data_IF_498518504078
#
_entry.id   IF_498518504078
#
_cell.length_a   1.000
_cell.length_b   1.000
_cell.length_c   1.000
_cell.angle_alpha   90.00
_cell.angle_beta   90.00
_cell.angle_gamma   90.00
#
_symmetry.space_group_name_H-M   'P 1'
#
loop_
_entity.id
_entity.type
_entity.pdbx_description
1 polymer ?
#
# COMPACT_ATOMS: atom_id res chain seq x y z
N UNK A 1 -7.80 -12.19 -0.47
CA UNK A 1 -7.83 -13.90 -1.30
C UNK A 1 -7.46 -14.80 -0.66
N UNK A 2 -8.61 -15.51 -0.19
CA UNK A 2 -8.69 -16.70 0.83
C UNK A 2 -7.84 -18.12 0.56
N UNK A 3 -7.62 -18.76 1.19
CA UNK A 3 -6.88 -20.35 1.11
C UNK A 3 -7.99 -21.25 -0.73
N UNK A 4 -8.62 -21.30 0.05
CA UNK A 4 -9.82 -21.98 -1.22
C UNK A 4 -9.33 -21.86 -2.65
N UNK A 5 -9.97 -20.44 -2.57
CA UNK A 5 -9.46 -19.43 -3.91
C UNK A 5 -7.89 -19.80 -4.51
N UNK A 6 -7.23 -19.62 -3.63
CA UNK A 6 -5.69 -19.91 -4.17
C UNK A 6 -5.70 -21.29 -4.66
N UNK A 7 -6.17 -22.54 -4.04
CA UNK A 7 -5.93 -23.84 -4.48
C UNK A 7 -6.74 -23.61 -6.13
N UNK A 8 -8.12 -23.02 -5.90
CA UNK A 8 -8.48 -23.21 -7.05
C UNK A 8 -7.84 -22.39 -8.54
N UNK A 9 -7.29 -21.46 -8.12
CA UNK A 9 -6.40 -20.50 -8.93
C UNK A 9 -5.36 -21.46 -9.74
N UNK A 10 -4.54 -22.34 -8.50
CA UNK A 10 -3.27 -23.45 -8.99
C UNK A 10 -3.96 -24.92 -9.91
N UNK A 11 -5.28 -25.09 -9.45
CA UNK A 11 -5.86 -26.31 -10.20
C UNK A 11 -6.37 -25.54 -11.45
N UNK A 12 -6.11 -24.52 -11.81
CA UNK A 12 -6.78 -24.22 -12.89
C UNK A 12 -5.33 -23.07 -13.73
N UNK A 13 -4.03 -23.79 -12.90
CA UNK A 13 -2.83 -23.80 -13.77
C UNK A 13 -2.15 -22.12 -13.49
N UNK A 14 -3.13 -21.37 -12.53
CA UNK A 14 -2.56 -19.90 -12.27
C UNK A 14 -0.85 -20.25 -12.08
N UNK A 15 0.12 -19.99 -12.31
CA UNK A 15 1.34 -19.38 -11.65
C UNK A 15 1.56 -18.16 -11.58
N UNK A 16 0.98 -17.31 -11.46
CA UNK A 16 1.61 -16.13 -10.99
C UNK A 16 0.16 -14.74 -10.89
N UNK A 17 0.17 -14.36 -9.82
CA UNK A 17 -0.66 -13.04 -9.25
C UNK A 17 -0.92 -11.73 -9.77
N UNK A 18 -1.20 -10.49 -10.34
CA UNK A 18 -0.12 -9.44 -10.24
C UNK A 18 -1.01 -8.44 -9.62
N UNK A 19 -1.30 -7.63 -8.77
CA UNK A 19 -2.07 -6.63 -7.83
C UNK A 19 -1.73 -5.01 -8.55
N UNK A 20 -2.40 -4.58 -9.21
CA UNK A 20 -2.68 -3.08 -9.45
C UNK A 20 -2.92 -2.10 -8.23
N UNK A 21 -2.27 -2.38 -7.07
CA UNK A 21 -2.44 -1.32 -5.87
C UNK A 21 -1.06 -1.83 -5.49
N UNK A 22 -0.60 -0.90 -4.49
CA UNK A 22 0.27 -0.91 -3.43
C UNK A 22 0.10 -1.86 -2.73
N UNK A 23 -0.97 -1.95 -1.90
CA UNK A 23 -1.57 -2.37 -1.08
C UNK A 23 -1.50 -3.88 -1.52
N UNK A 24 -1.37 -4.73 -0.30
CA UNK A 24 -1.28 -6.49 -0.67
C UNK A 24 -2.02 -6.90 0.52
N UNK A 25 -2.56 -7.01 1.59
CA UNK A 25 -2.71 -7.17 2.92
C UNK A 25 -3.92 -8.41 2.80
N UNK A 26 -4.67 -8.14 1.81
CA UNK A 26 -5.91 -8.77 1.77
C UNK A 26 -5.25 -10.30 1.07
N UNK A 27 -4.02 -10.68 0.58
CA UNK A 27 -3.67 -11.89 0.07
C UNK A 27 -3.10 -12.72 1.05
N UNK A 28 -3.04 -14.17 1.01
CA UNK A 28 -2.37 -14.71 2.23
C UNK A 28 -1.02 -15.01 1.59
N UNK A 29 0.07 -14.48 1.65
CA UNK A 29 1.26 -14.48 0.93
C UNK A 29 1.79 -16.25 1.53
N UNK A 30 1.26 -16.39 2.31
CA UNK A 30 1.75 -17.63 3.30
C UNK A 30 1.31 -18.89 2.24
N UNK A 31 0.12 -18.82 2.18
CA UNK A 31 -0.47 -19.80 0.64
C UNK A 31 -0.03 -19.87 -0.51
N UNK A 32 0.30 -18.92 -0.82
CA UNK A 32 0.71 -18.76 -2.16
C UNK A 32 1.70 -19.27 -2.38
N UNK A 33 2.99 -19.12 -1.57
CA UNK A 33 4.39 -19.79 -1.26
C UNK A 33 3.91 -21.11 -1.04
N UNK A 34 3.42 -21.66 -0.41
CA UNK A 34 2.92 -23.49 -0.57
C UNK A 34 2.62 -23.84 -1.58
N UNK A 35 1.35 -23.16 -2.20
CA UNK A 35 1.23 -23.78 -3.72
C UNK A 35 2.27 -22.71 -4.67
N UNK A 36 3.31 -22.29 -4.59
CA UNK A 36 3.98 -21.88 -5.67
C UNK A 36 3.43 -21.11 -6.93
N UNK A 37 2.56 -20.52 -6.41
CA UNK A 37 2.24 -18.73 -7.26
C UNK A 37 2.97 -17.41 -6.64
N UNK A 38 3.26 -17.01 -7.74
CA UNK A 38 4.05 -15.92 -7.94
C UNK A 38 2.99 -14.34 -7.42
N UNK A 39 3.46 -13.86 -7.12
CA UNK A 39 2.62 -12.61 -6.33
C UNK A 39 3.96 -11.39 -7.00
N UNK A 40 3.40 -10.13 -7.37
CA UNK A 40 3.75 -8.83 -7.67
C UNK A 40 2.63 -7.88 -7.18
N UNK A 41 2.79 -6.68 -7.22
CA UNK A 41 2.29 -5.95 -6.86
C UNK A 41 2.73 -4.38 -7.73
N UNK A 42 2.09 -3.41 -7.95
CA UNK A 42 2.61 -2.16 -8.79
C UNK A 42 3.07 -1.12 -7.83
N UNK A 43 4.40 -1.00 -7.21
CA UNK A 43 4.90 0.32 -6.32
C UNK A 43 5.18 1.51 -7.24
N UNK A 44 3.87 2.11 -7.47
CA UNK A 44 4.08 3.16 -7.79
C UNK A 44 4.35 4.96 -6.78
N UNK A 45 4.73 6.08 -7.25
CA UNK A 45 4.99 6.91 -6.40
C UNK A 45 3.63 7.74 -5.96
N UNK A 46 2.69 7.69 -5.21
CA UNK A 46 1.61 7.99 -4.22
C UNK A 46 1.95 9.66 -4.88
N UNK A 47 3.02 10.59 -4.38
CA UNK A 47 3.23 11.95 -4.26
C UNK A 47 2.95 12.00 -5.96
N UNK A 48 3.20 11.24 -6.76
CA UNK A 48 3.00 11.38 -8.66
C UNK A 48 1.55 11.66 -9.00
N UNK A 49 0.57 10.91 -8.01
CA UNK A 49 -0.84 11.05 -8.44
C UNK A 49 -1.87 11.73 -7.28
N UNK A 50 -0.97 11.89 -6.28
CA UNK A 50 -2.31 12.63 -5.19
C UNK A 50 -1.93 13.90 -5.56
N UNK A 51 -3.62 14.37 -5.35
CA UNK A 51 -4.26 15.72 -5.71
C UNK A 51 -4.10 16.39 -4.12
N UNK A 52 -4.56 15.77 -2.92
CA UNK A 52 -3.60 15.79 -1.74
C UNK A 52 -3.63 15.12 -0.68
N UNK A 53 -2.39 15.88 0.06
CA UNK A 53 -2.17 15.06 1.44
C UNK A 53 -2.84 15.30 3.13
N UNK A 54 -3.63 14.22 2.94
CA UNK A 54 -3.91 14.43 4.57
C UNK A 54 -3.06 14.23 5.72
N UNK A 55 -3.26 14.39 6.65
CA UNK A 55 -1.55 14.54 7.98
C UNK A 55 -2.88 14.73 9.38
N UNK A 56 -2.25 13.00 9.62
CA UNK A 56 -3.23 13.01 11.36
C UNK A 56 -1.38 12.87 12.17
N UNK A 57 -1.52 14.02 13.13
CA UNK A 57 -0.69 14.88 14.20
C UNK A 57 -1.39 14.19 15.47
N UNK A 58 -0.76 13.82 16.67
CA UNK A 58 -1.40 14.05 17.74
C UNK A 58 -1.08 15.31 18.20
N UNK A 59 -1.76 15.90 19.11
CA UNK A 59 -1.53 17.13 19.57
C UNK A 59 -0.77 16.93 21.19
N UNK A 60 0.32 17.83 21.15
CA UNK A 60 1.46 18.24 21.58
C UNK A 60 2.14 19.19 21.87
N UNK A 61 2.90 19.58 22.88
CA UNK A 61 3.83 20.87 22.77
C UNK A 61 4.85 21.52 21.34
N UNK A 62 5.19 19.90 20.88
CA UNK A 62 6.14 20.07 19.81
C UNK A 62 5.80 20.04 18.83
N UNK A 63 3.82 19.75 18.51
CA UNK A 63 3.40 19.42 17.64
C UNK A 63 1.98 20.63 17.38
N UNK A 64 2.37 21.35 18.70
CA UNK A 64 1.58 22.67 18.78
C UNK A 64 1.95 23.77 17.46
N UNK A 65 1.30 24.06 16.84
CA UNK A 65 1.55 24.81 15.51
C UNK A 65 2.54 24.70 14.24
N UNK A 66 2.62 23.14 14.39
CA UNK A 66 3.29 22.14 13.13
C UNK A 66 2.86 22.58 11.64
N UNK A 67 1.13 22.70 11.52
CA UNK A 67 0.70 23.41 10.81
C UNK A 67 0.14 24.88 11.11
N UNK A 68 1.07 25.95 10.12
CA UNK A 68 1.09 27.17 10.34
C UNK A 68 1.03 27.77 8.95
N UNK A 69 0.49 29.33 8.95
CA UNK A 69 1.34 29.97 8.01
C UNK A 69 3.25 29.97 7.84
N UNK A 70 3.06 30.39 8.89
CA UNK A 70 4.91 30.76 9.02
C UNK A 70 5.72 29.34 8.21
N UNK A 71 5.00 28.40 8.79
CA UNK A 71 6.07 26.79 8.14
C UNK A 71 5.15 26.16 6.72
N UNK A 72 3.80 26.49 6.65
CA UNK A 72 3.42 26.21 5.40
C UNK A 72 4.17 25.84 4.24
N UNK A 73 4.65 27.42 3.50
CA UNK A 73 5.39 27.75 3.43
C UNK A 73 7.23 27.88 3.18
N UNK A 74 7.82 27.34 4.16
CA UNK A 74 9.08 27.27 4.45
C UNK A 74 9.78 25.73 3.37
N UNK A 75 8.30 24.83 3.36
CA UNK A 75 8.70 23.21 2.73
C UNK A 75 8.66 23.92 1.39
N UNK A 76 8.79 25.05 0.42
CA UNK A 76 9.45 24.86 -0.95
C UNK A 76 10.38 25.23 -1.06
N UNK A 77 11.60 24.33 -0.90
CA UNK A 77 12.74 24.73 -1.20
C UNK A 77 13.53 23.78 -2.16
#
# INVERSE_FOLDING_TARGET
>A
MNHELLILLKRNGVKFINIHSIGYDHINIKATKVLGIGISNNPYSVSSIADFISLHIPVSAKTYHAINKDNFYKGER
#
